data_IF_349245027349
#
_entry.id   IF_349245027349
#
_cell.length_a   1.000
_cell.length_b   1.000
_cell.length_c   1.000
_cell.angle_alpha   90.00
_cell.angle_beta   90.00
_cell.angle_gamma   90.00
#
_symmetry.space_group_name_H-M   'P 1'
#
loop_
_entity.id
_entity.type
_entity.pdbx_description
1 polymer ?
#
# COMPACT_ATOMS: atom_id res chain seq x y z
N UNK A 1 -39.93 -1.96 10.16
CA UNK A 1 -39.01 -0.98 9.38
C UNK A 1 -37.60 -1.16 9.99
N UNK A 2 -36.59 -2.35 9.29
CA UNK A 2 -35.48 -2.50 10.04
C UNK A 2 -34.94 -2.27 9.01
N UNK A 3 -34.01 -1.19 9.27
CA UNK A 3 -32.87 -0.42 8.49
C UNK A 3 -31.42 -1.24 8.89
N UNK A 4 -30.84 -2.72 7.78
CA UNK A 4 -29.37 -3.16 7.89
C UNK A 4 -28.94 -1.88 6.91
N UNK A 5 -27.67 -1.48 8.03
CA UNK A 5 -26.49 -0.95 7.69
C UNK A 5 -25.35 -2.13 6.81
N UNK A 6 -25.27 -1.87 5.55
CA UNK A 6 -24.25 -3.25 5.20
C UNK A 6 -23.13 -2.08 5.51
N UNK A 7 -22.33 -2.68 6.39
CA UNK A 7 -20.60 -2.15 6.95
C UNK A 7 -19.45 -2.66 5.46
N UNK A 8 -19.35 -1.79 4.61
CA UNK A 8 -18.21 -2.16 3.84
C UNK A 8 -17.26 -2.24 4.72
N UNK A 9 -16.65 -3.43 3.88
CA UNK A 9 -15.29 -3.99 4.75
C UNK A 9 -13.95 -3.39 4.21
N UNK A 10 -13.17 -2.84 4.54
CA UNK A 10 -12.09 -2.32 3.71
C UNK A 10 -10.92 -2.94 3.64
N UNK A 11 -11.08 -4.86 4.28
CA UNK A 11 -9.66 -5.61 3.68
C UNK A 11 -10.44 -6.33 2.91
N UNK A 12 -10.97 -6.39 1.99
CA UNK A 12 -11.21 -7.28 0.39
C UNK A 12 -10.00 -7.40 -0.19
N UNK A 13 -9.56 -8.33 -0.33
CA UNK A 13 -8.35 -8.83 -1.12
C UNK A 13 -8.79 -8.62 -2.34
N UNK A 14 -8.22 -7.73 -2.99
CA UNK A 14 -7.79 -6.96 -4.57
C UNK A 14 -8.22 -8.00 -5.44
N UNK A 15 -7.90 -9.35 -5.15
CA UNK A 15 -8.02 -10.56 -6.34
C UNK A 15 -9.40 -10.96 -6.17
N UNK A 16 -10.41 -10.80 -5.48
CA UNK A 16 -11.40 -11.48 -5.09
C UNK A 16 -12.90 -10.56 -6.07
N UNK A 17 -12.62 -9.44 -6.80
CA UNK A 17 -13.77 -8.55 -7.10
C UNK A 17 -13.57 -8.89 -8.95
N UNK A 18 -14.53 -9.37 -9.55
CA UNK A 18 -14.58 -9.73 -10.83
C UNK A 18 -15.58 -8.28 -11.36
N UNK A 19 -16.38 -7.76 -10.87
CA UNK A 19 -16.57 -6.70 -10.96
C UNK A 19 -16.08 -5.70 -11.34
N UNK A 20 -16.09 -5.32 -13.09
CA UNK A 20 -15.17 -4.54 -13.97
C UNK A 20 -15.72 -2.62 -13.24
N UNK A 21 -16.86 -2.37 -13.12
CA UNK A 21 -17.21 -1.42 -12.38
C UNK A 21 -16.68 -1.00 -11.15
N UNK A 22 -16.60 -1.99 -10.18
CA UNK A 22 -15.58 -1.69 -9.08
C UNK A 22 -14.52 -1.74 -8.94
N UNK A 23 -14.17 -2.22 -9.93
CA UNK A 23 -11.98 -2.09 -10.05
C UNK A 23 -11.84 -0.67 -10.99
N UNK A 24 -12.81 -0.71 -11.73
CA UNK A 24 -12.52 1.00 -12.09
C UNK A 24 -12.64 2.14 -11.95
N UNK A 25 -13.89 2.17 -10.32
CA UNK A 25 -13.98 3.25 -9.66
C UNK A 25 -13.18 3.00 -8.91
N UNK A 26 -12.34 1.73 -8.00
CA UNK A 26 -11.30 1.76 -7.28
C UNK A 26 -10.05 2.58 -8.05
N UNK A 27 -10.25 2.08 -9.21
CA UNK A 27 -8.65 2.73 -9.83
C UNK A 27 -8.62 4.38 -9.77
N UNK A 28 -10.38 5.04 -10.20
CA UNK A 28 -10.38 6.12 -10.59
C UNK A 28 -9.96 6.85 -8.67
N UNK A 29 -10.43 6.38 -7.72
CA UNK A 29 -10.45 6.43 -6.57
C UNK A 29 -8.82 6.83 -6.28
N UNK A 30 -7.82 5.67 -6.57
CA UNK A 30 -6.52 5.72 -6.29
C UNK A 30 -5.75 6.72 -7.71
N UNK A 31 -6.06 7.07 -8.41
CA UNK A 31 -5.44 8.25 -9.40
C UNK A 31 -5.72 9.31 -9.22
N UNK A 32 -6.47 10.05 -8.73
CA UNK A 32 -7.21 11.16 -7.79
C UNK A 32 -6.54 11.51 -6.92
N UNK A 33 -5.93 10.65 -6.21
CA UNK A 33 -5.12 10.86 -4.55
C UNK A 33 -3.44 11.10 -5.24
N UNK A 34 -3.18 10.62 -5.80
CA UNK A 34 -1.74 10.14 -6.88
C UNK A 34 -1.97 11.48 -7.77
N UNK A 35 -2.53 12.01 -8.59
CA UNK A 35 -2.54 13.35 -9.10
C UNK A 35 -2.10 14.26 -8.03
N UNK A 36 -3.02 14.48 -6.89
CA UNK A 36 -3.17 15.45 -6.38
C UNK A 36 -1.72 15.23 -5.49
N UNK A 37 -1.31 14.25 -5.16
CA UNK A 37 -0.28 13.84 -4.43
C UNK A 37 -0.52 14.25 -2.78
N UNK A 38 -1.73 13.33 -2.09
CA UNK A 38 -2.19 13.54 -1.45
C UNK A 38 -1.93 12.36 -0.49
N UNK A 39 -2.88 12.14 0.81
CA UNK A 39 -2.40 10.94 1.76
C UNK A 39 -1.15 10.33 1.36
N UNK A 40 -1.28 9.37 1.35
CA UNK A 40 -0.55 7.97 1.13
C UNK A 40 0.44 8.03 0.15
N UNK A 41 0.09 8.91 -1.25
CA UNK A 41 0.86 9.38 -1.98
C UNK A 41 2.10 10.48 -2.45
N UNK A 42 1.86 11.35 -1.18
CA UNK A 42 2.58 12.50 -1.29
C UNK A 42 4.32 12.60 -1.43
N UNK A 43 4.82 11.08 -1.10
CA UNK A 43 6.38 11.21 -1.47
C UNK A 43 6.80 10.10 -1.98
N UNK A 44 5.56 9.78 -2.92
CA UNK A 44 5.73 8.87 -4.13
C UNK A 44 6.63 9.31 -5.04
N UNK A 45 8.04 8.23 -5.54
CA UNK A 45 8.49 8.58 -6.12
C UNK A 45 8.45 8.95 -7.78
N UNK A 46 8.57 9.96 -8.38
CA UNK A 46 7.90 10.31 -9.86
C UNK A 46 7.77 9.00 -10.57
N UNK A 47 8.68 8.36 -10.86
CA UNK A 47 9.45 6.95 -11.76
C UNK A 47 7.85 6.26 -11.68
N UNK A 48 7.76 5.91 -10.12
CA UNK A 48 6.65 4.75 -9.53
C UNK A 48 5.38 5.59 -9.69
N UNK A 49 4.90 6.82 -9.86
CA UNK A 49 3.76 7.59 -9.97
C UNK A 49 3.53 7.33 -11.64
N UNK A 50 4.94 7.80 -12.87
CA UNK A 50 4.42 7.39 -13.80
C UNK A 50 3.91 6.39 -14.29
N UNK A 51 4.85 5.03 -13.57
CA UNK A 51 4.60 3.79 -14.28
C UNK A 51 3.28 3.29 -13.51
N UNK A 52 2.53 3.81 -12.39
CA UNK A 52 1.86 3.38 -11.82
C UNK A 52 -0.14 4.05 -13.16
N UNK A 53 0.29 5.37 -13.21
CA UNK A 53 -0.72 5.60 -14.12
C UNK A 53 -0.56 5.25 -15.51
N UNK A 54 0.66 4.79 -15.90
CA UNK A 54 0.52 4.09 -17.67
C UNK A 54 -0.41 2.46 -16.73
N UNK A 55 0.03 1.97 -15.78
CA UNK A 55 -0.37 0.68 -15.40
C UNK A 55 -1.95 0.52 -15.55
N UNK A 56 -2.56 1.70 -14.95
CA UNK A 56 -3.87 1.96 -14.59
C UNK A 56 -4.91 2.22 -16.02
N UNK A 57 -4.18 2.92 -17.25
CA UNK A 57 -4.19 3.15 -18.48
C UNK A 57 -4.72 1.87 -19.01
N UNK A 58 -3.85 0.75 -18.99
CA UNK A 58 -3.91 0.00 -19.47
C UNK A 58 -5.35 -1.09 -19.30
N UNK A 59 -5.97 -0.89 -17.78
CA UNK A 59 -6.34 -1.59 -16.61
C UNK A 59 -7.76 -1.08 -17.24
N UNK A 60 -7.78 0.27 -17.17
CA UNK A 60 -8.87 0.46 -17.38
C UNK A 60 -9.92 0.79 -18.95
N UNK A 61 -8.65 0.62 -19.95
CA UNK A 61 -9.08 0.56 -21.30
C UNK A 61 -9.17 -1.51 -21.33
N UNK A 62 -9.17 -2.28 -21.07
CA UNK A 62 -9.31 -3.73 -20.48
C UNK A 62 -10.47 -3.79 -19.97
N UNK A 63 -11.07 -2.77 -19.52
CA UNK A 63 -12.32 -3.07 -18.89
C UNK A 63 -13.36 -2.19 -19.22
N UNK A 64 -13.26 -1.53 -20.48
CA UNK A 64 -13.91 -0.66 -20.92
C UNK A 64 -15.18 -1.57 -21.88
N UNK A 65 -16.22 -0.94 -21.88
CA UNK A 65 -17.93 -1.73 -22.16
C UNK A 65 -18.01 -3.56 -21.49
N UNK A 66 -17.37 -3.53 -20.20
CA UNK A 66 -17.25 -5.15 -20.01
C UNK A 66 -17.90 -5.01 -18.42
N UNK A 67 -18.97 -5.52 -17.94
CA UNK A 67 -19.71 -5.51 -16.65
C UNK A 67 -18.40 -6.61 -15.99
N UNK A 68 -17.89 -7.68 -16.61
CA UNK A 68 -17.41 -8.48 -15.97
C UNK A 68 -15.84 -8.85 -16.41
N UNK A 69 -14.74 -8.81 -15.39
CA UNK A 69 -13.64 -9.86 -15.40
C UNK A 69 -13.46 -11.05 -16.39
N UNK A 70 -14.88 -11.70 -16.27
CA UNK A 70 -15.04 -13.37 -16.80
C UNK A 70 -15.18 -12.72 -18.61
N UNK A 71 -15.45 -11.71 -18.67
CA UNK A 71 -16.27 -11.90 -20.01
C UNK A 71 -14.21 -11.21 -20.80
N UNK A 72 -13.54 -11.13 -20.41
CA UNK A 72 -12.18 -11.45 -20.79
C UNK A 72 -12.09 -13.08 -21.59
N UNK A 73 -11.00 -12.68 -22.52
CA UNK A 73 -10.22 -13.93 -22.46
C UNK A 73 -9.46 -14.43 -21.76
N UNK A 74 -8.75 -15.85 -21.44
CA UNK A 74 -8.35 -16.37 -20.38
C UNK A 74 -7.34 -15.54 -20.50
N UNK A 75 -5.98 -15.22 -21.98
CA UNK A 75 -5.03 -14.83 -21.72
C UNK A 75 -5.07 -13.02 -21.02
N UNK A 76 -6.73 -12.59 -21.69
CA UNK A 76 -6.27 -11.02 -21.30
C UNK A 76 -6.47 -10.86 -19.54
N UNK A 77 -7.05 -11.74 -19.24
CA UNK A 77 -7.90 -11.43 -17.52
C UNK A 77 -6.32 -12.17 -16.89
N UNK A 78 -5.19 -13.09 -17.21
CA UNK A 78 -4.03 -13.22 -17.07
C UNK A 78 -3.44 -11.98 -16.92
N UNK A 79 -3.31 -11.40 -17.86
CA UNK A 79 -3.09 -9.64 -18.26
C UNK A 79 -3.59 -8.75 -17.00
N UNK A 80 -4.14 -8.66 -17.35
CA UNK A 80 -5.60 -7.87 -16.05
C UNK A 80 -4.82 -7.73 -14.70
N UNK A 81 -5.02 -9.39 -14.28
CA UNK A 81 -4.71 -9.39 -12.97
C UNK A 81 -3.30 -9.48 -12.63
N UNK A 82 -2.56 -9.42 -13.45
CA UNK A 82 -0.75 -9.05 -13.26
C UNK A 82 -0.55 -7.76 -13.17
N UNK A 83 -1.56 -6.80 -14.13
CA UNK A 83 -1.21 -5.46 -13.88
C UNK A 83 -2.03 -4.77 -12.27
N UNK A 84 -3.15 -5.41 -12.16
CA UNK A 84 -3.62 -5.18 -10.69
C UNK A 84 -2.89 -5.42 -9.53
N UNK A 85 -1.91 -6.72 -9.58
CA UNK A 85 -1.11 -7.05 -8.88
C UNK A 85 0.40 -6.11 -8.97
N UNK A 86 0.82 -5.15 -10.20
CA UNK A 86 1.99 -4.46 -10.00
C UNK A 86 0.98 -3.49 -9.38
N UNK A 87 -0.14 -3.32 -9.53
CA UNK A 87 -0.87 -1.46 -8.91
C UNK A 87 -0.45 -1.85 -7.87
N UNK A 88 -1.30 -2.84 -7.16
CA UNK A 88 -1.16 -3.29 -5.47
C UNK A 88 -0.02 -3.22 -5.20
N UNK A 89 1.45 -3.58 -5.46
CA UNK A 89 2.65 -3.57 -5.45
C UNK A 89 3.14 -2.03 -5.56
N UNK A 90 2.63 -1.25 -6.17
CA UNK A 90 3.37 0.38 -6.62
C UNK A 90 2.57 1.20 -4.52
N UNK A 91 1.33 0.61 -4.47
CA UNK A 91 0.55 1.22 -3.54
C UNK A 91 0.65 1.45 -2.57
N UNK A 92 1.15 -0.25 -2.34
CA UNK A 92 1.77 -0.60 -0.77
C UNK A 92 3.51 -0.04 -0.42
N UNK A 93 4.38 0.17 -1.64
CA UNK A 93 5.52 0.65 -1.64
C UNK A 93 4.96 2.24 -1.23
N UNK A 94 4.02 3.03 -1.65
CA UNK A 94 3.96 4.02 -1.15
C UNK A 94 3.98 4.59 0.05
N UNK A 95 3.11 3.45 0.74
CA UNK A 95 2.80 3.43 2.27
C UNK A 95 4.22 3.12 2.99
N UNK A 96 4.49 2.47 2.47
CA UNK A 96 6.45 2.57 3.28
C UNK A 96 7.05 3.21 2.77
N UNK A 97 7.13 4.01 1.44
CA UNK A 97 8.04 5.25 1.60
C UNK A 97 7.19 6.64 1.87
N UNK A 98 6.32 6.73 2.52
CA UNK A 98 5.46 7.68 3.36
C UNK A 98 6.47 8.08 4.75
N UNK A 99 6.77 9.94 4.61
CA UNK A 99 7.89 10.36 6.09
C UNK A 99 7.27 10.12 6.97
N UNK A 100 7.43 9.99 8.50
CA UNK A 100 6.98 10.08 9.40
C UNK A 100 7.85 10.89 9.98
N UNK A 101 7.47 12.22 10.55
CA UNK A 101 8.76 13.06 11.76
C UNK A 101 7.73 13.02 13.11
N UNK A 102 8.89 12.51 13.81
CA UNK A 102 8.56 12.90 15.02
C UNK A 102 9.74 13.70 16.32
N UNK A 103 8.81 14.32 17.06
CA UNK A 103 9.64 14.69 17.81
C UNK A 103 10.54 13.92 19.12
N UNK A 104 11.21 13.74 19.73
CA UNK A 104 11.74 12.82 20.31
C UNK A 104 12.82 13.24 21.15
N UNK A 105 13.61 12.70 22.29
CA UNK A 105 14.13 13.43 23.27
C UNK A 105 15.31 12.42 23.61
N UNK A 106 16.37 11.98 22.90
CA UNK A 106 17.27 10.86 22.88
C UNK A 106 18.03 10.42 24.15
N UNK A 107 17.60 9.64 24.93
CA UNK A 107 18.66 9.05 26.27
C UNK A 107 19.97 10.04 26.39
N UNK A 108 20.11 10.36 27.41
CA UNK A 108 21.09 11.15 27.36
C UNK A 108 21.32 12.48 27.48
N UNK A 109 20.18 12.96 26.64
CA UNK A 109 20.07 14.24 26.63
C UNK A 109 18.46 14.98 26.82
N UNK A 110 18.21 15.86 27.60
CA UNK A 110 16.56 16.56 27.26
C UNK A 110 16.50 17.99 26.12
N UNK A 111 17.65 17.65 25.51
CA UNK A 111 17.08 18.38 24.12
C UNK A 111 15.85 17.77 23.02
N UNK A 112 14.96 17.89 22.84
CA UNK A 112 13.86 17.29 21.94
C UNK A 112 14.82 18.02 20.80
N UNK A 113 14.92 16.70 19.48
CA UNK A 113 15.45 16.77 18.36
C UNK A 113 14.15 16.37 17.51
N UNK A 114 14.44 16.42 16.09
CA UNK A 114 13.26 16.02 15.15
C UNK A 114 13.49 14.73 14.53
N UNK A 115 13.25 14.09 14.35
CA UNK A 115 13.62 13.09 13.40
C UNK A 115 12.52 12.53 12.66
N UNK A 116 12.77 12.62 11.54
CA UNK A 116 12.13 12.08 10.12
C UNK A 116 12.80 10.59 9.75
N UNK A 117 11.83 9.61 9.72
CA UNK A 117 11.93 8.02 8.80
C UNK A 117 10.94 7.72 7.86
N UNK A 118 11.34 7.03 7.19
CA UNK A 118 10.03 6.39 6.40
C UNK A 118 9.51 5.44 7.18
N UNK A 119 8.36 4.86 6.50
CA UNK A 119 7.69 4.05 7.64
C UNK A 119 8.06 2.60 7.38
N UNK A 120 8.80 2.29 6.28
CA UNK A 120 9.77 0.57 6.55
C UNK A 120 11.06 1.17 7.13
N UNK A 121 11.77 2.23 7.18
CA UNK A 121 12.67 2.71 8.43
C UNK A 121 12.34 2.43 9.73
N UNK A 122 11.19 2.98 10.14
CA UNK A 122 10.54 2.68 11.78
C UNK A 122 10.57 1.30 11.81
N UNK A 123 9.49 0.56 10.68
CA UNK A 123 9.50 -0.92 11.01
C UNK A 123 10.82 -1.71 11.09
N UNK A 124 11.70 -1.85 10.08
CA UNK A 124 13.04 -2.02 10.55
C UNK A 124 13.82 -1.97 11.75
N UNK A 125 13.70 -0.52 12.28
CA UNK A 125 14.35 -0.66 13.50
C UNK A 125 13.50 -0.91 14.91
N UNK A 126 12.59 -0.68 14.57
CA UNK A 126 11.39 -2.25 15.98
C UNK A 126 11.72 -3.32 15.65
N UNK A 127 11.66 -4.24 14.79
CA UNK A 127 11.95 -5.54 14.12
C UNK A 127 13.54 -6.05 15.17
N UNK A 128 14.35 -4.68 14.34
CA UNK A 128 15.61 -4.94 15.01
C UNK A 128 16.04 -4.48 16.75
N UNK A 129 15.23 -3.49 17.06
CA UNK A 129 15.09 -3.57 18.39
C UNK A 129 14.56 -4.70 19.17
N UNK A 130 13.71 -5.34 18.75
CA UNK A 130 13.09 -6.80 19.34
C UNK A 130 14.12 -7.77 19.07
N UNK A 131 14.73 -7.74 18.17
CA UNK A 131 16.01 -9.12 17.73
C UNK A 131 17.41 -8.99 18.77
N UNK A 132 17.26 -7.25 19.05
CA UNK A 132 18.28 -7.28 19.93
C UNK A 132 17.66 -7.88 21.52
N UNK A 133 16.99 -7.36 21.66
CA UNK A 133 16.21 -7.54 23.04
C UNK A 133 16.25 -9.37 23.64
N UNK A 134 15.62 -9.79 22.55
CA UNK A 134 15.59 -11.44 22.29
C UNK A 134 16.99 -12.26 22.11
N UNK A 135 18.05 -11.90 21.57
CA UNK A 135 19.63 -12.15 21.64
C UNK A 135 19.87 -12.30 23.21
N UNK A 136 19.86 -10.77 23.68
CA UNK A 136 20.49 -10.63 25.21
C UNK A 136 19.67 -11.45 25.90
N UNK A 137 18.31 -11.68 26.10
CA UNK A 137 17.78 -12.20 27.25
C UNK A 137 17.95 -13.80 26.69
N UNK A 138 19.02 -14.29 25.42
CA UNK A 138 18.98 -15.71 26.41
C UNK A 138 19.64 -16.35 27.03
N UNK A 139 19.95 -16.93 28.09
CA UNK A 139 20.55 -17.66 28.96
C UNK A 139 21.91 -17.66 28.37
N UNK A 140 22.68 -17.10 28.67
CA UNK A 140 24.31 -17.51 27.94
C UNK A 140 24.42 -19.13 29.15
N UNK A 141 24.49 -20.36 28.33
CA UNK A 141 24.49 -21.65 28.55
C UNK A 141 25.76 -21.64 29.88
N UNK A 142 25.24 -22.21 31.00
CA UNK A 142 26.29 -22.55 31.92
C UNK A 142 27.30 -23.95 31.43
N UNK A 143 28.35 -23.29 32.03
CA UNK A 143 29.39 -24.69 32.05
C UNK A 143 29.59 -25.16 33.12
#
# INVERSE_FOLDING_TARGET
MGSTLAMANPQAPVLANTDAAAIVSQQNEIRSEVEQRSGRYRDMAGADRERLLQIQDRVIRQLEGRERTTELSPADRVTLFNDLEQISALVNKAEDDRMVCERTRPIGSNRPVNVCKTVAQRRVEREQALESRRRDSRPVGGW
#
